data_IF_468014631928
#
_entry.id   IF_468014631928
#
_cell.length_a   1.000
_cell.length_b   1.000
_cell.length_c   1.000
_cell.angle_alpha   90.00
_cell.angle_beta   90.00
_cell.angle_gamma   90.00
#
_symmetry.space_group_name_H-M   'P 1'
#
loop_
_entity.id
_entity.type
_entity.pdbx_description
1 polymer ?
#
# COMPACT_ATOMS: atom_id res chain seq x y z
N UNK A 1 5.73 9.09 -9.87
CA UNK A 1 7.42 8.10 -10.41
C UNK A 1 6.79 6.89 -10.33
N UNK A 2 6.46 6.36 -11.24
CA UNK A 2 5.76 4.78 -11.48
C UNK A 2 7.30 4.33 -11.48
N UNK A 3 7.84 3.23 -10.53
CA UNK A 3 8.98 2.84 -10.78
C UNK A 3 8.75 1.29 -11.19
N UNK A 4 9.06 1.23 -12.41
CA UNK A 4 9.18 -0.12 -12.98
C UNK A 4 10.49 -0.49 -12.92
N UNK A 5 10.16 -1.43 -11.76
CA UNK A 5 11.36 -2.14 -11.27
C UNK A 5 12.51 -2.63 -12.05
N UNK A 6 13.67 -1.84 -12.14
CA UNK A 6 14.61 -3.20 -12.42
C UNK A 6 15.42 -4.43 -11.58
N UNK A 7 15.68 -5.45 -11.60
CA UNK A 7 15.59 -6.53 -11.04
C UNK A 7 16.41 -6.40 -9.69
N UNK A 8 16.93 -5.79 -8.90
CA UNK A 8 18.00 -5.49 -7.86
C UNK A 8 16.97 -5.32 -6.85
N UNK A 9 15.63 -6.03 -6.68
CA UNK A 9 15.13 -6.56 -5.18
C UNK A 9 15.95 -8.18 -5.05
N UNK A 10 16.89 -7.99 -3.50
CA UNK A 10 17.55 -8.81 -3.72
C UNK A 10 16.39 -10.08 -3.00
N UNK A 11 15.83 -11.00 -4.00
CA UNK A 11 15.15 -11.85 -3.56
C UNK A 11 16.03 -13.05 -2.74
N UNK A 12 16.06 -13.10 -1.74
CA UNK A 12 16.35 -13.46 -0.67
C UNK A 12 15.27 -14.38 0.56
N UNK A 13 14.48 -14.51 0.50
CA UNK A 13 12.89 -14.72 0.97
C UNK A 13 12.07 -13.96 0.39
N UNK A 14 10.55 -13.83 0.90
CA UNK A 14 9.38 -13.14 0.14
C UNK A 14 9.51 -11.76 0.48
N UNK A 15 10.56 -11.16 0.98
CA UNK A 15 10.08 -9.24 1.57
C UNK A 15 10.52 -8.24 0.37
N UNK A 16 9.48 -7.12 0.08
CA UNK A 16 9.49 -6.16 -0.36
C UNK A 16 9.99 -4.87 0.54
N UNK A 17 11.25 -4.93 0.04
CA UNK A 17 11.73 -3.66 1.34
C UNK A 17 11.96 -2.11 0.68
N UNK A 18 11.22 -1.23 1.06
CA UNK A 18 10.68 0.12 0.30
C UNK A 18 12.37 0.68 1.41
N UNK A 19 13.20 1.22 0.89
CA UNK A 19 14.31 2.28 1.30
C UNK A 19 14.39 3.65 1.43
N UNK A 20 13.73 4.31 2.55
CA UNK A 20 13.29 5.79 2.76
C UNK A 20 14.42 6.25 2.94
N UNK A 21 15.78 6.05 3.25
CA UNK A 21 17.01 6.42 3.39
C UNK A 21 17.35 6.86 1.95
N UNK A 22 17.54 5.89 1.05
CA UNK A 22 17.87 6.25 -0.48
C UNK A 22 16.73 6.93 -0.91
N UNK A 23 15.37 6.76 -1.02
CA UNK A 23 14.63 8.08 -1.65
C UNK A 23 15.00 9.28 -0.99
N UNK A 24 15.07 9.82 0.29
CA UNK A 24 15.80 11.00 0.67
C UNK A 24 17.09 11.70 0.04
N UNK A 25 17.61 10.52 0.06
CA UNK A 25 19.26 11.46 -1.04
C UNK A 25 18.79 11.27 -2.40
N UNK A 26 18.11 10.31 -3.09
CA UNK A 26 18.22 10.22 -4.82
C UNK A 26 17.36 11.19 -5.29
N UNK A 27 15.97 12.03 -3.78
CA UNK A 27 14.77 12.89 -4.28
C UNK A 27 14.40 13.74 -3.14
N UNK A 28 15.55 14.42 -3.08
CA UNK A 28 15.49 15.33 -1.96
C UNK A 28 14.30 16.22 -1.91
N UNK A 29 13.70 16.60 -3.04
CA UNK A 29 12.77 17.83 -3.47
C UNK A 29 11.32 16.68 -3.47
N UNK A 30 11.00 15.50 -3.01
CA UNK A 30 10.08 14.76 -3.60
C UNK A 30 9.31 15.73 -2.43
N UNK A 31 7.64 15.91 -3.08
CA UNK A 31 6.57 16.38 -1.89
C UNK A 31 5.54 15.73 -2.01
N UNK A 32 5.29 13.99 -3.18
CA UNK A 32 4.21 13.75 -2.95
C UNK A 32 5.03 12.29 -3.32
N UNK A 33 4.85 11.35 -1.99
CA UNK A 33 5.34 9.77 -2.27
C UNK A 33 4.05 9.12 -2.15
N UNK A 34 3.89 8.17 -3.29
CA UNK A 34 3.11 7.16 -3.78
C UNK A 34 3.44 5.73 -3.04
N UNK A 35 2.77 4.91 -2.19
CA UNK A 35 3.51 3.56 -2.35
C UNK A 35 1.78 2.74 -2.92
N UNK A 36 1.98 1.63 -3.60
CA UNK A 36 1.22 0.67 -3.80
C UNK A 36 1.42 -0.68 -4.02
N UNK A 37 0.54 -1.64 -3.33
CA UNK A 37 0.21 -2.74 -2.93
C UNK A 37 -0.15 -3.68 -4.09
N UNK A 38 0.85 -4.03 -5.13
CA UNK A 38 1.05 -4.66 -6.09
C UNK A 38 1.10 -6.32 -6.43
N UNK A 39 0.59 -7.21 -5.19
CA UNK A 39 1.08 -7.93 -5.57
C UNK A 39 0.10 -9.70 -4.77
N UNK A 40 -0.36 -10.49 -5.58
CA UNK A 40 -1.23 -11.51 -5.18
C UNK A 40 -0.84 -12.89 -4.31
N UNK A 41 0.62 -12.43 -4.20
CA UNK A 41 0.91 -13.22 -2.59
C UNK A 41 1.36 -12.37 -1.32
N UNK A 42 1.71 -13.64 -0.49
CA UNK A 42 2.45 -12.82 0.82
C UNK A 42 3.52 -12.01 1.02
N UNK A 43 3.56 -11.11 0.91
CA UNK A 43 4.77 -10.45 1.02
C UNK A 43 5.05 -9.57 2.18
N UNK A 44 5.98 -10.12 2.65
CA UNK A 44 6.47 -9.19 4.12
C UNK A 44 6.83 -7.51 3.43
N UNK A 45 6.05 -6.78 3.70
CA UNK A 45 6.43 -5.38 3.31
C UNK A 45 6.72 -4.70 4.22
N UNK A 46 8.15 -4.75 4.14
CA UNK A 46 8.93 -3.73 5.55
C UNK A 46 9.88 -2.76 4.67
N UNK A 47 9.98 -1.37 5.47
CA UNK A 47 10.80 -0.08 4.99
C UNK A 47 12.32 -0.28 5.84
N UNK A 48 12.90 0.22 4.98
CA UNK A 48 14.55 0.22 5.92
C UNK A 48 14.85 1.90 5.63
N UNK A 49 15.35 2.09 6.94
CA UNK A 49 15.64 3.65 7.21
C UNK A 49 15.08 4.47 7.92
N UNK A 50 15.63 5.80 8.64
CA UNK A 50 14.74 6.50 9.46
C UNK A 50 14.79 8.05 9.30
N UNK A 51 15.45 8.24 7.72
CA UNK A 51 15.97 9.38 7.56
C UNK A 51 14.60 10.19 7.42
N UNK A 52 14.82 11.36 7.74
CA UNK A 52 13.18 12.19 7.85
C UNK A 52 12.87 12.74 6.37
N UNK A 53 11.83 12.48 5.46
CA UNK A 53 11.47 13.02 4.45
C UNK A 53 10.67 14.44 4.62
N UNK A 54 11.39 15.14 5.10
CA UNK A 54 10.77 16.61 5.21
C UNK A 54 10.03 17.36 3.97
N UNK A 55 10.36 16.60 2.68
CA UNK A 55 9.60 17.91 1.27
C UNK A 55 8.44 17.43 1.27
N UNK A 56 8.45 15.96 2.39
CA UNK A 56 6.91 14.87 1.65
C UNK A 56 5.79 15.36 2.26
N UNK A 57 4.74 16.04 1.65
CA UNK A 57 3.86 16.76 2.04
C UNK A 57 2.35 16.14 1.55
N UNK A 58 2.43 15.11 0.36
CA UNK A 58 1.33 14.09 0.46
C UNK A 58 1.74 12.79 0.47
N UNK A 59 1.49 11.80 0.58
CA UNK A 59 1.38 10.58 1.02
C UNK A 59 0.20 9.73 0.49
N UNK A 60 0.51 9.00 -0.57
CA UNK A 60 -0.77 8.01 -1.15
C UNK A 60 -0.35 7.08 -1.01
N UNK A 61 -1.10 5.79 -0.12
CA UNK A 61 -1.02 4.51 0.23
C UNK A 61 -2.06 3.87 -0.37
N UNK A 62 -1.77 2.54 -0.75
CA UNK A 62 -3.13 1.62 -1.06
C UNK A 62 -2.61 0.53 -2.04
N UNK A 63 -3.80 -0.37 -2.38
CA UNK A 63 -3.53 -1.85 -3.01
C UNK A 63 -4.71 -2.09 -3.73
N UNK A 64 -3.82 -3.23 -5.09
CA UNK A 64 -4.22 -3.05 -5.70
C UNK A 64 -5.50 -4.49 -6.11
N UNK A 65 -4.82 -5.27 -5.06
CA UNK A 65 -5.79 -6.74 -4.72
C UNK A 65 -5.84 -6.72 -3.23
N UNK A 66 -6.96 -6.70 -2.94
CA UNK A 66 -6.97 -6.69 -1.35
C UNK A 66 -7.31 -8.71 -0.92
N UNK A 67 -6.23 -9.14 -0.92
CA UNK A 67 -5.88 -10.45 -0.02
C UNK A 67 -5.84 -10.39 1.43
N UNK A 68 -6.36 -10.80 2.23
CA UNK A 68 -6.11 -10.63 3.85
C UNK A 68 -5.05 -11.36 3.99
N UNK A 69 -4.98 -12.97 3.73
CA UNK A 69 -3.50 -13.28 3.65
C UNK A 69 -1.91 -12.79 3.57
N UNK A 70 -2.15 -11.66 2.82
CA UNK A 70 -1.09 -10.62 1.77
C UNK A 70 -1.40 -9.22 2.60
N UNK A 71 -2.69 -8.99 2.85
CA UNK A 71 -2.20 -7.56 3.56
C UNK A 71 -2.15 -7.34 5.07
N UNK A 72 -1.19 -8.34 5.61
CA UNK A 72 -1.08 -8.24 6.90
C UNK A 72 -0.47 -7.02 7.30
N UNK A 73 -0.50 -6.60 8.34
CA UNK A 73 -0.11 -4.97 8.78
C UNK A 73 -0.11 -3.91 8.07
N UNK A 74 -0.72 -3.60 6.85
CA UNK A 74 -0.64 -2.50 6.79
C UNK A 74 -1.17 -1.18 7.11
N UNK A 75 -2.03 -1.09 8.74
CA UNK A 75 -2.14 0.18 9.56
C UNK A 75 -0.87 0.04 9.57
N UNK A 76 -0.09 -0.84 10.68
CA UNK A 76 1.30 -0.38 11.19
C UNK A 76 2.28 0.27 10.34
N UNK A 77 2.21 -0.51 9.10
CA UNK A 77 3.05 -0.16 8.15
C UNK A 77 2.69 1.46 7.54
N UNK A 78 1.73 1.61 7.65
CA UNK A 78 1.04 2.99 7.25
C UNK A 78 1.61 3.83 8.49
N UNK A 79 1.51 3.76 9.49
CA UNK A 79 1.78 4.64 10.68
C UNK A 79 3.26 4.75 10.75
N UNK A 80 4.09 3.61 10.02
CA UNK A 80 5.65 4.00 10.37
C UNK A 80 6.14 4.70 9.59
N UNK A 81 5.53 4.77 8.13
CA UNK A 81 5.91 6.14 7.15
C UNK A 81 5.26 7.00 7.79
N UNK A 82 4.05 7.35 8.11
CA UNK A 82 4.28 8.49 8.25
C UNK A 82 4.59 9.14 9.52
N UNK A 83 5.36 8.78 10.56
CA UNK A 83 6.88 9.10 11.56
C UNK A 83 7.42 9.57 10.44
N UNK A 84 8.08 9.26 9.68
CA UNK A 84 9.29 9.08 8.53
C UNK A 84 8.58 10.30 7.87
N UNK A 85 7.45 11.00 7.68
CA UNK A 85 7.42 12.26 7.08
C UNK A 85 6.20 13.33 7.75
N UNK A 86 7.24 14.40 8.74
CA UNK A 86 6.92 15.16 9.64
C UNK A 86 6.53 16.38 9.18
N UNK A 87 6.44 16.81 7.77
CA UNK A 87 5.56 17.77 7.18
C UNK A 87 4.05 17.13 6.61
N UNK A 88 4.12 15.90 6.71
CA UNK A 88 2.75 15.60 5.86
C UNK A 88 1.53 16.59 6.28
N UNK A 89 0.70 16.69 5.30
CA UNK A 89 -0.61 17.75 5.22
C UNK A 89 -1.69 16.53 4.57
N UNK A 90 -1.62 15.35 4.00
CA UNK A 90 -2.80 14.86 2.96
C UNK A 90 -1.96 13.45 3.06
N UNK A 91 -2.54 12.65 3.41
CA UNK A 91 -3.12 11.01 3.76
C UNK A 91 -3.82 10.36 2.41
N UNK A 92 -3.44 10.25 1.26
CA UNK A 92 -4.98 9.08 0.40
C UNK A 92 -4.68 8.16 0.81
N UNK A 93 -5.93 6.73 1.06
CA UNK A 93 -5.72 5.66 1.08
C UNK A 93 -6.51 5.03 0.22
N UNK A 94 -6.08 4.70 -0.92
CA UNK A 94 -6.63 3.79 -2.45
C UNK A 94 -6.79 2.03 -1.79
N UNK A 95 -7.85 1.94 -2.25
CA UNK A 95 -8.08 0.28 -2.57
C UNK A 95 -9.00 0.07 -3.38
N UNK A 96 -8.34 -1.30 -4.00
CA UNK A 96 -9.35 -1.62 -4.85
C UNK A 96 -10.38 -2.59 -3.81
N UNK A 97 -11.66 -2.79 -3.93
CA UNK A 97 -12.46 -3.47 -2.98
C UNK A 97 -13.59 -4.70 -3.66
N UNK A 98 -13.82 -5.48 -3.34
CA UNK A 98 -14.76 -6.27 -4.10
C UNK A 98 -16.10 -6.49 -3.84
N UNK A 99 -16.85 -6.03 -4.96
CA UNK A 99 -18.40 -6.46 -4.53
C UNK A 99 -18.35 -7.71 -4.02
N UNK A 100 -18.55 -8.06 -3.19
CA UNK A 100 -18.78 -8.94 -2.15
C UNK A 100 -20.07 -9.10 -1.15
N UNK A 101 -21.25 -10.34 -1.50
CA UNK A 101 -22.10 -10.37 -0.14
C UNK A 101 -21.38 -11.22 0.75
N UNK A 102 -20.20 -11.90 0.90
CA UNK A 102 -19.64 -12.50 2.08
C UNK A 102 -18.99 -11.75 2.94
N UNK A 103 -19.90 -11.90 4.45
CA UNK A 103 -19.78 -11.47 5.54
C UNK A 103 -18.35 -11.27 5.66
N UNK A 104 -17.43 -12.40 5.63
CA UNK A 104 -15.60 -12.66 6.73
C UNK A 104 -15.39 -11.48 5.54
N UNK A 105 -15.02 -11.31 4.49
CA UNK A 105 -14.36 -10.52 3.82
C UNK A 105 -15.42 -8.80 3.80
N UNK A 106 -16.04 -8.27 3.95
CA UNK A 106 -17.06 -7.49 4.45
C UNK A 106 -16.39 -7.01 5.92
N UNK A 107 -16.40 -7.89 7.42
CA UNK A 107 -15.97 -7.72 8.30
C UNK A 107 -14.87 -7.20 8.23
N UNK A 108 -13.97 -8.42 7.29
CA UNK A 108 -11.96 -7.86 7.34
C UNK A 108 -11.84 -5.88 6.94
N UNK A 109 -12.70 -5.89 6.09
CA UNK A 109 -12.78 -4.97 5.35
C UNK A 109 -12.68 -3.44 6.16
N UNK A 110 -14.00 -3.49 7.43
CA UNK A 110 -14.36 -3.25 8.21
C UNK A 110 -13.55 -3.03 9.41
N UNK A 111 -12.82 -3.83 9.70
CA UNK A 111 -12.04 -3.85 10.90
C UNK A 111 -10.77 -2.93 10.13
N UNK A 112 -10.32 -3.24 9.24
CA UNK A 112 -9.10 -2.37 8.35
C UNK A 112 -9.56 -1.18 8.51
N UNK A 113 -10.19 -0.66 8.38
CA UNK A 113 -10.89 1.18 7.73
C UNK A 113 -11.19 1.33 9.42
N UNK A 114 -11.33 0.53 10.43
CA UNK A 114 -11.71 0.93 11.74
C UNK A 114 -10.09 1.12 12.57
N UNK A 115 -9.31 -0.07 12.09
CA UNK A 115 -7.66 0.29 12.86
C UNK A 115 -7.35 1.14 12.23
N UNK A 116 -7.26 2.04 10.51
CA UNK A 116 -6.82 2.58 9.89
C UNK A 116 -7.49 4.04 10.77
N UNK A 117 -8.83 4.34 10.63
CA UNK A 117 -9.53 5.47 11.39
C UNK A 117 -8.63 5.59 12.48
N UNK A 118 -8.28 4.97 13.37
CA UNK A 118 -8.06 4.68 15.39
C UNK A 118 -6.27 5.67 15.24
N UNK A 119 -5.84 4.73 14.11
CA UNK A 119 -4.29 5.23 14.11
C UNK A 119 -4.39 6.61 13.41
N UNK A 120 -5.27 6.70 13.00
CA UNK A 120 -5.47 7.98 12.22
C UNK A 120 -5.79 9.54 12.83
N UNK A 121 -6.34 8.79 13.95
CA UNK A 121 -6.96 9.63 15.16
C UNK A 121 -5.75 10.21 16.21
N UNK A 122 -4.98 9.73 15.98
CA UNK A 122 -3.66 10.53 16.05
C UNK A 122 -3.04 11.43 15.88
N UNK A 123 -3.15 11.74 14.64
CA UNK A 123 -2.77 12.93 13.14
C UNK A 123 -3.96 13.71 13.10
N UNK A 124 -4.30 14.76 13.84
CA UNK A 124 -5.44 15.58 13.66
C UNK A 124 -4.95 16.57 12.85
N UNK A 125 -4.13 16.91 11.98
CA UNK A 125 -3.29 17.96 11.13
C UNK A 125 -3.05 17.28 9.79
N UNK A 126 -3.37 15.89 10.04
CA UNK A 126 -3.29 15.26 8.33
C UNK A 126 -4.45 15.16 8.03
N UNK A 127 -4.64 15.68 6.63
CA UNK A 127 -6.51 15.45 5.77
C UNK A 127 -6.74 13.91 5.45
N UNK A 128 -7.35 13.45 5.54
CA UNK A 128 -7.65 11.84 5.24
C UNK A 128 -7.91 11.69 4.07
N UNK A 129 -8.14 10.69 2.92
CA UNK A 129 -9.19 10.49 2.11
C UNK A 129 -9.08 9.16 1.82
N UNK A 130 -9.88 8.91 2.14
CA UNK A 130 -10.61 7.06 1.67
C UNK A 130 -10.68 7.22 0.30
N UNK A 131 -10.29 6.38 -1.01
CA UNK A 131 -10.60 6.58 -2.39
C UNK A 131 -10.71 4.56 -2.38
N UNK A 132 -12.10 4.25 -2.47
CA UNK A 132 -12.24 2.54 -2.76
C UNK A 132 -12.99 2.60 -4.20
N UNK A 133 -12.46 1.76 -4.94
CA UNK A 133 -12.75 1.31 -5.95
C UNK A 133 -13.40 -0.09 -6.18
N UNK A 134 -14.73 -0.24 -6.35
CA UNK A 134 -15.40 -1.36 -6.59
C UNK A 134 -15.72 -1.68 -7.35
N UNK A 135 -14.64 -2.89 -7.19
CA UNK A 135 -14.59 -3.80 -8.52
C UNK A 135 -15.52 -5.03 -8.38
N UNK A 136 -16.67 -5.08 -9.18
CA UNK A 136 -17.06 -6.15 -9.96
C UNK A 136 -16.82 -7.37 -10.31
N UNK A 137 -17.36 -8.47 -9.77
CA UNK A 137 -16.39 -9.79 -10.73
C UNK A 137 -17.19 -9.91 -11.75
N UNK A 138 -17.05 -9.23 -12.86
CA UNK A 138 -17.33 -9.24 -14.53
C UNK A 138 -16.18 -9.53 -15.18
N UNK A 139 -16.33 -11.32 -14.78
CA UNK A 139 -15.58 -11.80 -16.50
C UNK A 139 -14.55 -11.38 -17.09
N UNK A 140 -13.29 -10.89 -16.35
CA UNK A 140 -12.18 -11.26 -16.68
C UNK A 140 -11.69 -12.81 -17.05
N UNK A 141 -12.35 -13.18 -18.15
CA UNK A 141 -11.49 -14.41 -18.64
C UNK A 141 -9.82 -14.64 -17.47
N UNK A 142 -10.12 -15.74 -17.19
CA UNK A 142 -8.79 -16.52 -16.59
C UNK A 142 -8.24 -16.23 -17.76
N UNK A 143 -7.63 -15.54 -18.96
CA UNK A 143 -6.58 -15.58 -19.54
C UNK A 143 -5.42 -16.82 -18.71
N UNK A 144 -5.47 -17.95 -17.99
CA UNK A 144 -4.08 -18.73 -18.15
C UNK A 144 -4.00 -19.37 -19.42
N UNK A 145 -3.27 -18.82 -20.31
CA UNK A 145 -2.65 -19.68 -21.10
C UNK A 145 -1.85 -20.07 -20.87
N UNK A 146 -2.02 -21.66 -20.47
CA UNK A 146 -0.79 -22.75 -21.23
C UNK A 146 -1.98 -23.38 -22.44
N UNK A 147 -0.87 -23.33 -23.12
CA UNK A 147 -1.05 -23.69 -24.70
C UNK A 147 -1.59 -25.09 -24.42
N UNK A 148 -2.05 -25.56 -25.90
CA UNK A 148 -2.47 -26.74 -26.00
C UNK A 148 -0.87 -27.46 -26.51
N UNK A 149 -0.99 -28.66 -25.93
CA UNK A 149 -0.43 -29.90 -27.10
C UNK A 149 -0.13 -30.94 -26.00
N UNK A 150 -0.80 -31.89 -25.80
CA UNK A 150 -0.79 -33.57 -25.70
C UNK A 150 -0.60 -33.70 -24.27
#
# INVERSE_FOLDING_TARGET
MRFYGDPTIIVDGSELVVDLDQIAVCSPQLNHLSILYDVDEPVNYNFRGLSPLENVVILDVGWEYFNWDCIVDFTEWTEKVLKCCPNLRKLIVHGKVLKSEDPEYLMNLAEHTSSMSEMLSKYPHIEVKFTYNVETFQNTPLQYGFGEDW
#
